data_IF_656627576167
#
_entry.id   IF_656627576167
#
_cell.length_a   1.000
_cell.length_b   1.000
_cell.length_c   1.000
_cell.angle_alpha   90.00
_cell.angle_beta   90.00
_cell.angle_gamma   90.00
#
_symmetry.space_group_name_H-M   'P 1'
#
loop_
_entity.id
_entity.type
_entity.pdbx_description
1 polymer ?
#
# COMPACT_ATOMS: atom_id res chain seq x y z
N UNK A 1 -24.58 -4.24 11.83
CA UNK A 1 -24.35 -3.19 10.39
C UNK A 1 -23.52 -2.48 10.72
N UNK A 2 -21.81 -2.22 10.46
CA UNK A 2 -20.44 -1.80 10.74
C UNK A 2 -20.84 -0.48 9.49
N UNK A 3 -20.91 0.67 10.04
CA UNK A 3 -20.92 1.74 8.86
C UNK A 3 -19.67 1.95 8.89
N UNK A 4 -18.36 1.52 7.43
CA UNK A 4 -17.40 1.40 7.15
C UNK A 4 -17.38 3.23 6.81
N UNK A 5 -17.33 4.23 7.70
CA UNK A 5 -16.88 5.23 7.68
C UNK A 5 -15.92 5.54 6.86
N UNK A 6 -15.69 5.56 6.01
CA UNK A 6 -14.77 5.87 4.97
C UNK A 6 -13.74 7.25 5.43
N UNK A 7 -12.95 6.86 6.57
CA UNK A 7 -12.17 8.51 7.43
C UNK A 7 -11.06 8.97 5.74
N UNK A 8 -11.56 9.67 5.25
CA UNK A 8 -10.53 10.62 4.31
C UNK A 8 -10.59 12.21 4.75
N UNK A 9 -9.41 12.49 4.61
CA UNK A 9 -8.68 13.72 5.39
C UNK A 9 -7.43 13.91 4.77
N UNK A 10 -6.94 15.45 5.19
CA UNK A 10 -5.61 15.86 5.01
C UNK A 10 -4.98 15.65 6.23
N UNK A 11 -3.63 15.13 6.18
CA UNK A 11 -2.81 14.85 7.13
C UNK A 11 -1.88 15.97 6.95
N UNK A 12 -1.67 16.74 8.29
CA UNK A 12 -0.53 17.84 8.73
C UNK A 12 0.49 17.20 9.57
N UNK A 13 1.59 16.94 9.34
CA UNK A 13 2.87 16.75 10.58
C UNK A 13 2.98 17.60 11.39
N UNK A 14 3.07 16.96 12.38
CA UNK A 14 3.74 17.53 13.60
C UNK A 14 5.37 18.13 13.22
N UNK A 15 6.28 16.90 13.04
CA UNK A 15 7.28 17.12 12.49
C UNK A 15 7.76 16.96 11.01
N UNK A 16 7.53 18.44 10.32
CA UNK A 16 7.18 18.84 9.30
C UNK A 16 8.54 18.59 8.36
N UNK A 17 10.07 18.89 9.00
CA UNK A 17 10.97 18.67 8.70
C UNK A 17 11.51 17.04 8.28
N UNK A 18 11.22 16.14 8.67
CA UNK A 18 11.18 14.49 8.17
C UNK A 18 10.10 14.32 7.59
N UNK A 19 9.66 15.07 6.91
CA UNK A 19 8.06 14.35 6.02
C UNK A 19 8.63 15.32 4.27
N UNK A 20 8.90 14.59 3.80
CA UNK A 20 8.93 14.88 2.26
C UNK A 20 8.11 15.52 1.95
N UNK A 21 6.89 15.25 1.97
CA UNK A 21 6.02 16.57 1.50
C UNK A 21 5.78 17.58 2.25
N UNK A 22 6.46 18.07 2.96
CA UNK A 22 6.34 19.37 3.30
C UNK A 22 7.79 19.66 4.21
N UNK A 23 9.27 19.18 3.92
CA UNK A 23 9.95 19.88 4.26
C UNK A 23 11.18 21.07 2.90
N UNK A 24 10.32 20.67 1.55
CA UNK A 24 10.75 21.46 0.47
C UNK A 24 11.38 20.70 -0.42
N UNK A 25 12.31 19.90 -0.03
CA UNK A 25 12.95 18.52 -0.78
C UNK A 25 12.64 18.13 -2.08
N UNK A 26 11.26 17.93 -1.86
CA UNK A 26 10.65 17.52 -3.49
C UNK A 26 9.45 18.93 -3.87
N UNK A 27 10.07 19.29 -5.28
CA UNK A 27 9.45 20.24 -5.50
C UNK A 27 8.20 20.61 -5.80
N UNK A 28 6.83 21.19 -5.78
CA UNK A 28 5.35 20.40 -6.02
C UNK A 28 5.19 19.34 -5.09
N UNK A 29 5.58 19.15 -3.90
CA UNK A 29 5.37 17.70 -3.02
C UNK A 29 3.48 18.04 -2.96
N UNK A 30 2.95 17.12 -2.88
CA UNK A 30 1.12 17.26 -2.91
C UNK A 30 1.16 17.03 -1.41
N UNK A 31 -0.07 17.69 -1.14
CA UNK A 31 -0.38 17.25 0.96
C UNK A 31 -0.45 16.26 1.04
N UNK A 32 -0.34 15.78 1.95
CA UNK A 32 -0.73 14.15 2.42
C UNK A 32 -2.21 14.16 2.56
N UNK A 33 -2.76 13.47 1.82
CA UNK A 33 -4.64 12.76 1.84
C UNK A 33 -4.68 11.44 2.55
N UNK A 34 -4.85 10.66 3.78
CA UNK A 34 -5.49 9.98 3.76
C UNK A 34 -6.94 9.25 3.46
N UNK A 35 -6.88 8.20 2.92
CA UNK A 35 -8.00 7.44 2.70
C UNK A 35 -8.69 6.31 2.99
N UNK A 36 -7.72 6.11 4.47
CA UNK A 36 -8.59 5.08 5.20
C UNK A 36 -8.08 5.21 6.78
N UNK A 37 -8.64 4.66 8.12
CA UNK A 37 -8.04 4.90 9.09
C UNK A 37 -6.57 4.17 9.10
N UNK A 38 -6.76 3.13 8.60
CA UNK A 38 -5.13 2.65 8.63
C UNK A 38 -3.79 3.80 7.97
N UNK A 39 -4.10 4.25 7.07
CA UNK A 39 -3.43 5.20 6.57
C UNK A 39 -2.95 6.46 7.59
N UNK A 40 -4.19 7.08 7.97
CA UNK A 40 -4.01 7.84 9.27
C UNK A 40 -3.06 7.49 10.33
N UNK A 41 -3.52 5.82 10.80
CA UNK A 41 -2.57 5.71 11.91
C UNK A 41 -1.08 5.59 11.25
N UNK A 42 -0.51 4.97 10.13
CA UNK A 42 0.52 5.10 9.38
C UNK A 42 0.91 6.30 9.64
N UNK A 43 0.53 7.33 9.14
CA UNK A 43 1.12 8.36 9.19
C UNK A 43 1.46 9.12 10.63
N UNK A 44 0.60 8.70 11.28
CA UNK A 44 1.29 9.15 12.90
C UNK A 44 2.28 8.79 13.24
N UNK A 45 2.45 7.36 12.69
CA UNK A 45 3.37 6.36 13.09
C UNK A 45 4.88 6.93 13.30
N UNK A 46 4.86 7.11 11.41
CA UNK A 46 5.51 7.65 10.84
C UNK A 46 6.33 9.24 11.16
N UNK A 47 5.22 9.99 11.41
CA UNK A 47 5.63 11.43 12.20
C UNK A 47 6.09 10.97 13.05
N UNK A 48 5.88 10.33 14.40
CA UNK A 48 6.06 10.38 15.68
C UNK A 48 6.96 9.85 16.16
N UNK A 49 7.33 8.46 15.42
CA UNK A 49 8.70 7.31 15.95
C UNK A 49 10.23 7.81 15.38
N UNK A 50 10.70 8.02 16.70
CA UNK A 50 11.92 8.59 16.82
C UNK A 50 13.02 8.11 15.73
N UNK A 51 13.06 6.73 15.27
CA UNK A 51 13.50 5.61 14.59
C UNK A 51 13.91 6.38 13.10
N UNK A 52 12.61 6.59 12.79
CA UNK A 52 12.09 7.25 11.33
C UNK A 52 13.03 8.56 11.35
N UNK A 53 13.82 8.42 10.29
CA UNK A 53 14.23 9.35 9.58
C UNK A 53 13.61 10.74 8.80
N UNK A 54 13.39 9.78 7.96
CA UNK A 54 12.70 10.68 6.73
C UNK A 54 11.52 9.72 6.22
N UNK A 55 10.01 10.51 5.63
CA UNK A 55 9.29 10.01 5.15
C UNK A 55 8.17 10.69 4.22
N UNK A 56 7.74 10.03 3.11
CA UNK A 56 6.65 10.94 2.43
C UNK A 56 5.66 10.14 2.21
N UNK A 57 4.21 10.60 2.02
CA UNK A 57 3.24 9.79 1.06
C UNK A 57 2.80 10.12 -0.04
N UNK A 58 2.75 9.22 -0.97
CA UNK A 58 2.25 9.54 -2.72
C UNK A 58 3.62 9.83 -3.59
N UNK A 59 4.88 9.71 -3.54
CA UNK A 59 5.72 10.54 -3.70
C UNK A 59 6.91 9.52 -4.54
N UNK A 60 6.46 8.17 -4.51
CA UNK A 60 7.22 7.62 -5.30
C UNK A 60 6.22 6.69 -6.58
N UNK A 61 6.32 6.72 -7.91
CA UNK A 61 5.60 5.91 -8.98
C UNK A 61 6.76 5.41 -9.37
N UNK A 62 6.19 4.35 -9.75
CA UNK A 62 6.49 2.96 -10.32
C UNK A 62 5.98 2.61 -11.42
N UNK A 63 6.52 2.62 -13.04
CA UNK A 63 5.72 1.80 -14.25
C UNK A 63 5.37 0.52 -14.04
N UNK A 64 4.26 -0.11 -14.24
CA UNK A 64 4.31 -1.45 -14.40
C UNK A 64 3.30 -1.98 -15.28
N UNK A 65 3.71 -3.15 -15.92
CA UNK A 65 2.19 -3.58 -17.12
C UNK A 65 1.16 -4.48 -16.18
N UNK A 66 0.07 -4.19 -16.55
CA UNK A 66 -1.37 -4.65 -16.31
C UNK A 66 -1.50 -5.68 -17.34
N UNK A 67 -1.37 -7.13 -17.12
CA UNK A 67 -1.93 -8.19 -17.99
C UNK A 67 -3.61 -8.31 -17.86
N UNK A 68 -4.43 -7.69 -17.45
CA UNK A 68 -5.87 -7.61 -17.28
C UNK A 68 -6.42 -6.50 -17.75
N UNK A 69 -6.02 -5.63 -18.49
CA UNK A 69 -5.98 -4.66 -19.80
C UNK A 69 -4.86 -4.92 -21.14
N UNK A 70 -3.50 -5.70 -20.83
CA UNK A 70 -2.54 -5.12 -21.66
C UNK A 70 -2.02 -3.78 -21.77
N UNK A 71 -1.78 -2.81 -20.91
CA UNK A 71 -1.25 -1.47 -20.48
C UNK A 71 -0.69 -1.51 -19.93
N UNK A 72 0.73 -0.48 -20.21
CA UNK A 72 1.00 0.21 -19.01
C UNK A 72 0.70 1.27 -18.32
N UNK A 73 1.13 1.31 -17.04
CA UNK A 73 0.30 1.75 -16.20
C UNK A 73 1.58 2.70 -14.79
N UNK A 74 0.70 3.36 -14.16
CA UNK A 74 1.74 4.64 -13.36
C UNK A 74 1.36 3.50 -11.72
N UNK A 75 2.14 3.26 -10.62
CA UNK A 75 1.52 2.48 -9.56
C UNK A 75 2.03 3.70 -8.88
N UNK A 76 1.50 4.49 -8.52
CA UNK A 76 1.61 5.22 -7.18
C UNK A 76 1.99 4.63 -5.60
N UNK A 77 2.89 4.45 -5.02
CA UNK A 77 2.94 3.59 -3.45
C UNK A 77 2.72 4.59 -2.55
N UNK A 78 2.23 3.95 -1.57
CA UNK A 78 1.09 4.63 -0.41
C UNK A 78 2.67 5.49 0.76
N UNK A 79 3.18 4.70 0.75
CA UNK A 79 4.89 5.57 2.07
C UNK A 79 5.65 5.10 1.36
N UNK A 80 6.62 5.67 1.60
CA UNK A 80 8.52 5.66 1.31
C UNK A 80 8.85 6.35 2.67
N UNK A 81 9.89 5.32 3.69
CA UNK A 81 10.12 5.75 4.67
C UNK A 81 11.98 5.49 5.03
N UNK A 82 12.62 5.97 5.52
CA UNK A 82 13.41 5.63 6.13
C UNK A 82 13.98 5.74 7.56
N UNK A 83 14.55 4.84 8.35
CA UNK A 83 14.32 4.82 9.60
C UNK A 83 15.84 3.90 10.21
N UNK A 84 16.10 3.81 10.97
CA UNK A 84 17.14 2.84 12.08
C UNK A 84 16.41 1.75 12.84
N UNK A 85 16.85 0.58 12.68
CA UNK A 85 16.32 -0.71 12.94
C UNK A 85 17.05 -0.75 14.43
N UNK A 86 16.60 -1.58 15.59
CA UNK A 86 17.23 -1.69 16.60
C UNK A 86 19.08 -1.86 16.57
N UNK A 87 19.66 -2.02 16.03
CA UNK A 87 20.91 -2.18 15.82
C UNK A 87 21.31 -0.79 15.04
N UNK A 88 20.76 0.31 15.25
CA UNK A 88 21.21 1.06 14.79
C UNK A 88 21.79 1.19 13.14
N UNK A 89 20.94 -0.02 12.20
CA UNK A 89 21.09 0.28 10.95
C UNK A 89 20.20 0.92 10.19
N UNK A 90 20.68 1.98 9.19
CA UNK A 90 19.78 2.66 8.29
C UNK A 90 18.85 1.34 7.03
N UNK A 91 17.62 1.59 7.31
CA UNK A 91 16.97 0.75 6.70
C UNK A 91 15.81 1.96 5.62
N UNK A 92 15.78 1.02 3.68
CA UNK A 92 14.82 2.40 3.28
C UNK A 92 13.55 1.26 2.89
N UNK A 93 12.91 2.22 3.09
CA UNK A 93 11.37 0.95 3.11
C UNK A 93 10.36 1.52 2.40
N UNK A 94 9.66 0.85 0.91
CA UNK A 94 8.41 1.26 0.28
C UNK A 94 6.89 0.68 0.98
N UNK A 95 6.37 1.18 0.75
CA UNK A 95 5.27 0.54 1.93
C UNK A 95 3.78 0.72 1.27
N UNK A 96 3.06 -0.28 0.90
CA UNK A 96 1.67 -0.22 0.56
C UNK A 96 0.79 -0.70 1.97
N UNK A 97 -0.40 0.09 2.11
CA UNK A 97 -1.23 -0.10 3.05
C UNK A 97 -2.53 -1.19 2.79
N UNK A 98 -3.07 -1.82 2.53
CA UNK A 98 -4.23 -2.77 2.48
C UNK A 98 -4.63 -3.47 3.06
N UNK A 99 -6.15 -3.92 3.22
CA UNK A 99 -6.99 -4.86 3.58
C UNK A 99 -6.31 -6.33 3.93
N UNK A 100 -6.14 -6.66 4.46
CA UNK A 100 -5.62 -8.84 4.65
C UNK A 100 -6.53 -9.17 3.24
N UNK A 101 -7.83 -8.55 2.98
CA UNK A 101 -8.53 -9.61 2.23
C UNK A 101 -8.16 -9.29 0.67
N UNK A 102 -7.20 -7.57 0.41
CA UNK A 102 -7.03 -7.56 -0.85
C UNK A 102 -5.44 -8.04 -0.99
N UNK A 103 -4.77 -8.72 -0.46
CA UNK A 103 -3.44 -9.68 -0.23
C UNK A 103 -3.44 -10.73 -0.89
N UNK A 104 -2.76 -11.13 -2.10
CA UNK A 104 -2.73 -12.15 -2.89
C UNK A 104 -2.43 -13.13 -2.00
N UNK A 105 -2.97 -14.38 -2.24
CA UNK A 105 -2.18 -15.36 -1.39
C UNK A 105 -1.92 -16.50 -2.49
N UNK A 106 -0.52 -16.88 -2.92
CA UNK A 106 0.55 -17.22 -3.66
C UNK A 106 0.69 -18.57 -3.43
N UNK A 107 0.53 -19.50 -4.24
CA UNK A 107 1.17 -21.17 -3.92
C UNK A 107 2.33 -21.23 -4.46
N UNK A 108 2.99 -22.65 -4.66
CA UNK A 108 4.33 -22.83 -4.18
C UNK A 108 4.87 -22.36 -5.37
N UNK A 109 4.01 -22.68 -7.01
CA UNK A 109 4.75 -21.91 -7.96
C UNK A 109 4.50 -20.38 -8.26
N UNK A 110 4.02 -19.64 -7.29
CA UNK A 110 3.87 -18.51 -7.21
C UNK A 110 2.89 -17.50 -7.87
N UNK A 111 1.64 -18.19 -8.28
CA UNK A 111 0.40 -18.07 -9.13
C UNK A 111 -0.20 -17.84 -7.56
N UNK A 112 -1.34 -16.71 -8.20
CA UNK A 112 -2.30 -16.28 -7.23
C UNK A 112 -3.59 -17.45 -7.11
N UNK A 113 -3.73 -17.82 -6.06
CA UNK A 113 -4.65 -18.40 -5.08
C UNK A 113 -6.05 -17.81 -5.40
N UNK A 114 -6.77 -17.70 -6.21
CA UNK A 114 -7.95 -17.01 -6.01
C UNK A 114 -9.15 -17.61 -5.31
N UNK A 115 -10.29 -16.83 -4.33
CA UNK A 115 -11.14 -17.18 -3.48
C UNK A 115 -12.22 -17.96 -4.22
N UNK A 116 -12.79 -19.20 -4.00
CA UNK A 116 -13.38 -19.96 -4.12
C UNK A 116 -15.14 -19.09 -5.07
N UNK A 117 -15.85 -19.76 -5.94
CA UNK A 117 -16.75 -18.96 -6.15
C UNK A 117 -17.69 -18.98 -5.49
N UNK A 118 -18.49 -18.47 -3.98
CA UNK A 118 -19.55 -18.38 -3.56
C UNK A 118 -20.65 -19.47 -3.84
N UNK A 119 -20.27 -21.01 -2.95
CA UNK A 119 -21.32 -22.12 -3.34
C UNK A 119 -22.67 -21.83 -2.42
N UNK A 120 -23.78 -21.55 -3.03
CA UNK A 120 -25.02 -20.66 -2.90
C UNK A 120 -26.18 -21.57 -3.49
N UNK A 121 -27.65 -22.10 -3.01
CA UNK A 121 -28.61 -22.60 -3.71
C UNK A 121 -28.45 -21.60 -4.84
N UNK A 122 -28.51 -20.74 -4.68
CA UNK A 122 -29.10 -19.58 -6.18
C UNK A 122 -27.76 -18.29 -6.12
N UNK A 123 -27.32 -18.14 -7.10
CA UNK A 123 -25.84 -17.48 -7.47
C UNK A 123 -26.53 -16.64 -8.10
N UNK A 124 -26.45 -15.04 -7.94
CA UNK A 124 -26.88 -14.03 -7.99
C UNK A 124 -25.74 -13.18 -9.04
N UNK A 125 -26.04 -12.77 -10.33
CA UNK A 125 -25.61 -11.87 -11.01
C UNK A 125 -24.47 -11.30 -10.45
N UNK A 126 -25.28 -9.89 -9.27
CA UNK A 126 -24.38 -9.10 -8.70
C UNK A 126 -23.24 -9.90 -7.99
N UNK A 127 -23.60 -10.83 -7.31
CA UNK A 127 -22.56 -11.64 -6.46
C UNK A 127 -21.41 -12.74 -7.25
N UNK A 128 -21.85 -12.51 -8.39
CA UNK A 128 -20.47 -13.27 -9.69
C UNK A 128 -19.79 -11.92 -9.94
N UNK A 129 -20.17 -10.96 -9.75
CA UNK A 129 -19.66 -9.66 -10.19
C UNK A 129 -18.92 -9.13 -9.10
N UNK A 130 -18.94 -9.01 -8.11
CA UNK A 130 -18.28 -9.06 -6.97
C UNK A 130 -17.26 -9.72 -6.67
N UNK A 131 -17.37 -11.17 -6.98
CA UNK A 131 -15.97 -12.02 -6.87
C UNK A 131 -15.29 -11.48 -8.10
N UNK A 132 -15.57 -11.45 -9.53
CA UNK A 132 -14.94 -11.16 -10.45
C UNK A 132 -14.23 -10.13 -10.58
N UNK A 133 -14.63 -8.77 -9.98
CA UNK A 133 -13.90 -7.70 -9.14
C UNK A 133 -12.90 -7.34 -8.22
N UNK A 134 -13.27 -8.96 -7.06
CA UNK A 134 -12.68 -8.91 -6.02
C UNK A 134 -11.00 -9.85 -6.51
N UNK A 135 -11.61 -10.66 -7.58
CA UNK A 135 -10.22 -11.62 -8.28
C UNK A 135 -9.30 -10.49 -8.94
N UNK A 136 -9.95 -9.24 -9.70
CA UNK A 136 -9.20 -8.58 -10.41
C UNK A 136 -8.59 -7.39 -9.59
N UNK A 137 -8.70 -7.11 -8.45
CA UNK A 137 -7.96 -6.51 -7.22
C UNK A 137 -7.04 -7.10 -6.93
N UNK A 138 -6.84 -8.48 -6.90
CA UNK A 138 -6.20 -9.63 -6.20
C UNK A 138 -4.81 -9.33 -7.46
N UNK A 139 -5.20 -9.75 -8.50
CA UNK A 139 -4.41 -9.76 -9.71
C UNK A 139 -3.76 -8.25 -9.95
N UNK A 140 -4.34 -7.55 -10.08
CA UNK A 140 -3.72 -5.67 -10.32
C UNK A 140 -2.75 -5.50 -8.86
N UNK A 141 -2.89 -5.99 -7.50
CA UNK A 141 -2.15 -6.09 -6.57
C UNK A 141 -1.01 -6.77 -6.58
N UNK A 142 -1.24 -7.74 -7.29
CA UNK A 142 0.00 -8.96 -7.47
C UNK A 142 0.92 -8.28 -8.30
N UNK A 143 0.19 -7.77 -9.44
CA UNK A 143 1.19 -7.00 -10.48
C UNK A 143 1.94 -5.81 -10.30
N UNK A 144 1.44 -5.25 -9.72
CA UNK A 144 1.94 -3.46 -8.48
C UNK A 144 3.24 -3.87 -8.10
N UNK A 145 2.71 -5.08 -6.53
CA UNK A 145 3.73 -5.35 -5.94
C UNK A 145 5.22 -6.48 -6.78
N UNK A 146 4.89 -6.81 -7.57
CA UNK A 146 5.85 -7.40 -8.31
C UNK A 146 6.93 -6.86 -8.53
N UNK A 147 6.25 -5.39 -9.15
CA UNK A 147 7.15 -4.21 -10.11
C UNK A 147 7.75 -3.79 -8.88
N UNK A 148 6.78 -3.03 -7.97
CA UNK A 148 7.41 -2.24 -6.51
C UNK A 148 9.00 -3.27 -6.30
N UNK A 149 8.83 -4.83 -5.78
CA UNK A 149 9.51 -5.40 -5.58
C UNK A 149 11.05 -5.37 -6.43
N UNK A 150 10.56 -5.25 -7.87
CA UNK A 150 11.89 -5.06 -8.37
C UNK A 150 12.31 -4.26 -8.56
N UNK A 151 11.51 -2.84 -8.15
CA UNK A 151 12.17 -1.21 -8.20
C UNK A 151 12.75 -1.43 -6.72
N UNK A 152 12.25 -1.89 -5.99
CA UNK A 152 13.08 -1.81 -4.62
C UNK A 152 14.46 -2.81 -4.62
N UNK A 153 14.66 -3.52 -5.22
CA UNK A 153 15.85 -4.15 -5.66
C UNK A 153 16.70 -3.21 -6.14
N UNK A 154 16.14 -2.31 -7.20
CA UNK A 154 17.30 -1.98 -8.04
C UNK A 154 18.28 -0.21 -7.25
N UNK A 155 16.99 0.01 -6.12
CA UNK A 155 16.96 1.08 -5.31
C UNK A 155 17.57 1.40 -4.00
N UNK A 156 17.88 -0.22 -3.36
CA UNK A 156 18.11 -0.37 -2.10
C UNK A 156 16.95 0.24 -1.27
N UNK A 157 15.93 -0.63 -1.56
CA UNK A 157 14.72 -0.27 -0.26
C UNK A 157 14.09 -1.92 -0.32
N UNK A 158 13.64 -2.07 0.98
CA UNK A 158 12.51 -2.96 1.33
C UNK A 158 11.13 -2.85 1.07
N UNK A 159 10.36 -3.68 0.24
CA UNK A 159 8.63 -3.78 0.16
C UNK A 159 8.26 -4.55 1.34
N UNK A 160 7.19 -3.59 1.57
CA UNK A 160 6.73 -4.07 2.46
C UNK A 160 5.10 -3.94 2.46
N UNK A 161 4.01 -4.79 2.29
CA UNK A 161 2.93 -4.15 2.21
C UNK A 161 2.06 -4.46 4.06
N UNK A 162 0.88 -3.65 4.50
CA UNK A 162 1.23 -3.62 6.20
C UNK A 162 -0.75 -4.24 5.96
N UNK A 163 -1.13 -4.55 6.79
CA UNK A 163 -2.52 -4.98 6.95
C UNK A 163 -3.24 -4.37 8.14
N UNK A 164 -4.52 -4.93 8.37
CA UNK A 164 -4.33 -4.81 9.86
C UNK A 164 -4.07 -5.46 10.97
N UNK A 165 -3.48 -6.44 11.08
CA UNK A 165 -3.19 -7.16 11.53
C UNK A 165 -1.65 -6.78 12.34
N UNK A 166 -0.99 -5.97 11.35
CA UNK A 166 0.06 -5.10 11.79
C UNK A 166 0.22 -3.92 12.27
N UNK A 167 -0.48 -3.40 11.98
CA UNK A 167 -1.00 -2.11 12.54
C UNK A 167 -1.48 -2.13 13.96
N UNK A 168 -2.06 -3.32 14.82
CA UNK A 168 -2.86 -3.63 16.24
C UNK A 168 -3.41 -2.72 16.41
N UNK A 169 -4.42 -3.08 15.58
CA UNK A 169 -5.81 -2.47 16.15
C UNK A 169 -6.65 -3.32 16.64
#
# INVERSE_FOLDING_TARGET
>A
VFNKNYLKGKFVPKNPKKCLNYNGKIKNAKDIVFRSSYEKIFCNFLDLDENVIEWGSEIVEIPYYSKTDNRKHKYITDFVFVSKNSNNIIEKWLVEIKPKTQVPILNEKKQIVYPDLPKMKRLTQKRIDRWKLHCDILTKNHEKWESAKAWCKSNNYKFKVITEDELAL
#
